data_IF_293184232207
#
_entry.id   IF_293184232207
#
_cell.length_a   1.000
_cell.length_b   1.000
_cell.length_c   1.000
_cell.angle_alpha   90.00
_cell.angle_beta   90.00
_cell.angle_gamma   90.00
#
_symmetry.space_group_name_H-M   'P 1'
#
loop_
_entity.id
_entity.type
_entity.pdbx_description
1 polymer ?
#
# COMPACT_ATOMS: atom_id res chain seq x y z
N UNK A 1 25.77 17.99 15.13
CA UNK A 1 25.66 16.35 14.78
C UNK A 1 27.11 15.17 15.11
N UNK A 2 26.71 14.78 15.71
CA UNK A 2 28.53 14.19 15.73
C UNK A 2 28.94 13.74 14.39
N UNK A 3 30.24 13.73 14.33
CA UNK A 3 30.57 13.13 13.36
C UNK A 3 30.44 11.91 12.84
N UNK A 4 29.92 10.62 13.99
CA UNK A 4 29.69 9.26 13.83
C UNK A 4 28.60 9.62 12.73
N UNK A 5 27.62 10.50 13.02
CA UNK A 5 26.38 9.89 12.56
C UNK A 5 26.41 10.47 11.41
N UNK A 6 27.31 11.81 10.56
CA UNK A 6 27.40 12.29 9.68
C UNK A 6 28.08 11.11 8.75
N UNK A 7 29.25 10.58 9.13
CA UNK A 7 29.71 9.35 8.49
C UNK A 7 28.28 8.13 7.92
N UNK A 8 27.67 8.01 9.19
CA UNK A 8 26.09 6.81 9.08
C UNK A 8 25.64 7.35 7.75
N UNK A 9 24.98 8.69 8.24
CA UNK A 9 24.21 9.27 6.94
C UNK A 9 24.40 8.86 5.58
N UNK A 10 26.32 9.46 5.63
CA UNK A 10 27.00 9.48 4.34
C UNK A 10 26.95 8.46 3.70
N UNK A 11 27.06 7.04 4.52
CA UNK A 11 27.32 5.82 4.39
C UNK A 11 25.89 5.12 3.67
N UNK A 12 25.22 5.74 4.53
CA UNK A 12 23.41 5.28 4.00
C UNK A 12 23.26 5.94 2.36
N UNK A 13 23.15 7.12 2.23
CA UNK A 13 23.21 7.52 0.77
C UNK A 13 24.12 6.67 0.21
N UNK A 14 25.40 6.48 0.21
CA UNK A 14 25.91 6.23 -0.84
C UNK A 14 25.72 4.60 -1.16
N UNK A 15 25.27 3.74 0.07
CA UNK A 15 24.79 2.49 0.37
C UNK A 15 23.50 1.85 -1.27
N UNK A 16 23.27 3.46 -1.15
CA UNK A 16 21.98 2.70 -1.73
C UNK A 16 22.12 3.34 -3.53
N UNK A 17 22.71 4.60 -3.60
CA UNK A 17 23.55 4.90 -4.69
C UNK A 17 23.95 3.81 -5.48
N UNK A 18 25.04 2.96 -4.59
CA UNK A 18 25.42 1.73 -5.42
C UNK A 18 24.81 0.38 -5.81
N UNK A 19 23.22 0.73 -4.89
CA UNK A 19 22.40 -0.65 -4.86
C UNK A 19 22.62 -1.72 -3.98
N UNK A 20 22.92 -1.57 -3.26
CA UNK A 20 23.09 -2.54 -1.81
C UNK A 20 21.88 -2.74 -1.33
N UNK A 21 21.53 -3.97 -1.02
CA UNK A 21 20.25 -4.07 -0.54
C UNK A 21 19.87 -3.08 1.06
N UNK A 22 18.87 -2.77 0.95
CA UNK A 22 19.02 -1.52 2.45
C UNK A 22 18.55 -2.24 3.83
N UNK A 23 18.49 -3.81 3.98
CA UNK A 23 18.98 -4.23 5.38
C UNK A 23 20.47 -4.26 5.33
N UNK A 24 21.10 -4.02 4.35
CA UNK A 24 22.53 -4.30 4.80
C UNK A 24 23.23 -3.02 5.07
N UNK A 25 22.88 -2.50 4.02
CA UNK A 25 22.87 -0.58 4.28
C UNK A 25 22.71 -0.17 5.94
N UNK A 26 21.18 -0.47 6.26
CA UNK A 26 20.92 -0.15 7.34
C UNK A 26 22.11 -0.83 9.01
N UNK A 27 22.59 -2.12 8.83
CA UNK A 27 23.27 -3.03 9.64
C UNK A 27 24.53 -2.11 9.46
N UNK A 28 24.93 -2.31 8.13
CA UNK A 28 26.41 -0.92 7.78
C UNK A 28 26.67 0.06 8.38
N UNK A 29 25.82 0.97 8.26
CA UNK A 29 25.70 2.38 9.00
C UNK A 29 26.03 2.84 10.07
N UNK A 30 24.94 1.78 10.64
CA UNK A 30 24.64 1.68 12.21
C UNK A 30 25.88 1.32 13.00
N UNK A 31 26.12 0.02 12.29
CA UNK A 31 27.26 -0.63 13.11
C UNK A 31 28.56 0.59 13.24
N UNK A 32 28.92 1.15 12.10
CA UNK A 32 29.88 1.77 11.98
C UNK A 32 29.65 3.40 12.41
N UNK A 33 28.39 3.95 12.62
CA UNK A 33 28.57 4.92 13.56
C UNK A 33 28.53 4.44 14.86
N UNK A 34 27.70 3.63 15.58
CA UNK A 34 28.21 3.30 17.09
C UNK A 34 29.63 2.65 16.70
N UNK A 35 30.58 2.36 16.09
CA UNK A 35 32.28 2.60 16.53
C UNK A 35 33.10 3.96 16.49
N UNK A 36 31.81 5.04 15.64
CA UNK A 36 32.58 5.92 15.47
C UNK A 36 32.56 6.93 16.72
N UNK A 37 30.92 6.60 17.66
CA UNK A 37 30.80 7.20 19.14
C UNK A 37 30.69 6.63 19.95
N UNK A 38 31.65 5.48 20.05
CA UNK A 38 32.22 4.79 20.88
C UNK A 38 31.27 4.31 22.09
N UNK A 39 30.08 3.92 20.74
CA UNK A 39 29.11 3.33 21.65
C UNK A 39 28.81 1.45 21.87
N UNK A 40 28.60 0.79 22.66
CA UNK A 40 28.60 -0.69 22.82
C UNK A 40 27.42 -1.47 21.57
N UNK A 41 28.15 -2.39 21.10
CA UNK A 41 27.18 -2.81 19.94
C UNK A 41 26.24 -4.14 20.55
N UNK A 42 26.37 -4.02 21.44
CA UNK A 42 25.39 -4.88 22.08
C UNK A 42 24.01 -3.95 22.23
N UNK A 43 23.99 -2.28 21.83
CA UNK A 43 22.57 -1.53 21.32
C UNK A 43 22.35 -1.91 19.82
N UNK A 44 23.05 -2.45 19.31
CA UNK A 44 22.84 -3.09 17.86
C UNK A 44 21.70 -4.24 18.02
N UNK A 45 22.27 -5.78 18.74
CA UNK A 45 21.61 -6.87 18.78
C UNK A 45 20.12 -6.56 19.67
N UNK A 46 20.35 -5.62 20.71
CA UNK A 46 19.29 -5.42 21.55
C UNK A 46 18.08 -4.76 20.69
N UNK A 47 18.42 -4.02 19.93
CA UNK A 47 17.32 -2.94 19.83
C UNK A 47 16.66 -3.24 18.70
N UNK A 48 17.73 -4.64 17.38
CA UNK A 48 17.54 -5.07 16.51
C UNK A 48 16.56 -6.02 17.35
N UNK A 49 16.35 -6.91 18.34
CA UNK A 49 15.57 -8.16 19.09
C UNK A 49 14.31 -7.32 19.15
N UNK A 50 14.58 -6.10 20.23
CA UNK A 50 13.09 -5.76 20.54
C UNK A 50 12.03 -5.10 19.44
N UNK A 51 12.89 -4.91 17.88
CA UNK A 51 12.08 -4.11 16.97
C UNK A 51 11.13 -5.06 16.39
N UNK A 52 12.06 -6.38 16.39
CA UNK A 52 11.09 -7.89 15.49
C UNK A 52 10.19 -8.51 16.76
N UNK A 53 10.75 -8.10 18.13
CA UNK A 53 9.74 -8.62 18.82
C UNK A 53 8.16 -7.83 19.12
N UNK A 54 7.45 -8.18 18.13
CA UNK A 54 6.17 -7.19 18.04
C UNK A 54 5.20 -8.01 17.50
N UNK A 55 3.74 -7.82 18.69
CA UNK A 55 2.73 -8.53 17.66
C UNK A 55 2.35 -8.37 16.92
N UNK A 56 2.40 -6.98 16.28
CA UNK A 56 2.01 -6.48 14.81
C UNK A 56 3.15 -7.17 13.77
N UNK A 57 3.94 -7.53 14.07
CA UNK A 57 4.78 -8.34 12.72
C UNK A 57 4.19 -9.73 12.73
N UNK A 58 3.79 -10.07 13.56
CA UNK A 58 3.09 -11.26 13.53
C UNK A 58 1.62 -11.34 12.76
N UNK A 59 0.83 -10.22 12.63
CA UNK A 59 0.00 -9.95 11.51
C UNK A 59 0.44 -9.92 10.68
N UNK A 60 1.54 -8.87 10.79
CA UNK A 60 1.70 -9.14 9.11
C UNK A 60 2.43 -9.75 8.20
N UNK A 61 2.57 -11.52 9.32
CA UNK A 61 2.94 -12.48 8.69
C UNK A 61 1.47 -12.95 8.39
N UNK A 62 0.80 -13.27 8.95
CA UNK A 62 -0.61 -13.71 8.81
C UNK A 62 -1.06 -12.88 7.48
N UNK A 63 -1.34 -11.89 7.32
CA UNK A 63 -1.51 -11.29 6.03
C UNK A 63 -0.98 -11.28 4.71
N UNK A 64 0.60 -11.07 4.90
CA UNK A 64 1.38 -11.70 3.64
C UNK A 64 0.93 -13.09 3.52
N UNK A 65 0.35 -14.29 4.21
CA UNK A 65 0.49 -15.10 3.57
C UNK A 65 -1.27 -15.67 3.32
N UNK A 66 -1.88 -15.08 3.95
CA UNK A 66 -3.18 -15.09 3.23
C UNK A 66 -3.35 -14.30 2.03
N UNK A 67 -3.10 -13.23 1.85
CA UNK A 67 -3.14 -12.59 0.36
C UNK A 67 -2.24 -13.50 -0.51
N UNK A 68 -0.95 -14.02 -0.21
CA UNK A 68 -0.60 -15.21 -1.56
C UNK A 68 -1.42 -16.46 -1.85
N UNK A 69 -2.07 -16.93 -0.64
CA UNK A 69 -2.89 -17.56 -0.47
C UNK A 69 -4.16 -17.38 -1.43
N UNK A 70 -4.58 -16.72 -1.65
CA UNK A 70 -6.27 -15.83 -1.57
C UNK A 70 -5.84 -15.60 -3.30
N UNK A 71 -4.47 -15.10 -3.78
CA UNK A 71 -4.34 -15.53 -5.52
C UNK A 71 -4.33 -16.32 -6.04
N UNK A 72 -3.49 -17.09 -5.17
CA UNK A 72 -3.67 -18.62 -5.71
C UNK A 72 -4.94 -19.67 -5.44
N UNK A 73 -5.99 -19.07 -4.99
CA UNK A 73 -6.96 -19.86 -4.63
C UNK A 73 -8.31 -19.54 -5.44
N UNK A 74 -7.68 -18.56 -6.86
CA UNK A 74 -8.52 -17.92 -7.71
C UNK A 74 -9.49 -17.02 -7.19
N UNK A 75 -9.23 -16.39 -6.58
CA UNK A 75 -10.44 -15.22 -6.27
C UNK A 75 -10.36 -14.34 -6.83
N UNK A 76 -8.77 -14.05 -7.49
CA UNK A 76 -8.91 -12.62 -8.83
C UNK A 76 -10.23 -12.71 -9.66
N UNK A 77 -10.43 -13.85 -10.53
CA UNK A 77 -10.82 -14.40 -11.45
C UNK A 77 -12.92 -13.79 -10.89
N UNK A 78 -13.01 -14.08 -9.88
CA UNK A 78 -14.39 -13.77 -8.95
C UNK A 78 -14.25 -12.28 -8.80
N UNK A 79 -13.49 -11.56 -8.71
CA UNK A 79 -13.58 -10.22 -8.48
C UNK A 79 -13.67 -9.51 -9.38
N UNK A 80 -12.85 -9.86 -10.18
CA UNK A 80 -12.56 -9.23 -11.98
C UNK A 80 -14.18 -9.37 -12.48
N UNK A 81 -14.97 -10.78 -12.46
CA UNK A 81 -15.58 -10.77 -12.58
C UNK A 81 -17.08 -10.09 -12.14
N UNK A 82 -17.26 -10.08 -10.87
CA UNK A 82 -18.15 -9.09 -10.14
C UNK A 82 -17.84 -7.28 -10.39
N UNK A 83 -16.15 -7.03 -10.19
CA UNK A 83 -16.10 -5.73 -10.96
C UNK A 83 -16.64 -5.46 -12.22
N UNK A 84 -16.56 -6.29 -13.17
CA UNK A 84 -17.16 -6.53 -14.91
C UNK A 84 -18.57 -6.46 -14.72
N UNK A 85 -19.41 -7.16 -13.76
CA UNK A 85 -21.14 -6.73 -13.64
C UNK A 85 -21.01 -5.43 -13.04
N UNK A 86 -20.25 -4.80 -12.12
CA UNK A 86 -20.88 -3.91 -11.39
C UNK A 86 -20.36 -2.26 -12.34
N UNK A 87 -19.32 -2.27 -12.96
CA UNK A 87 -18.88 -1.10 -13.73
C UNK A 87 -18.45 -1.47 -14.60
N UNK A 88 -18.84 -2.62 -15.61
CA UNK A 88 -18.08 -2.93 -17.72
C UNK A 88 -19.27 -1.66 -18.40
N UNK A 89 -20.38 -1.28 -17.52
CA UNK A 89 -20.85 -0.42 -18.45
C UNK A 89 -20.66 1.15 -18.74
N UNK A 90 -19.72 1.10 -17.78
CA UNK A 90 -19.74 2.72 -17.80
C UNK A 90 -18.84 3.07 -19.44
N UNK A 91 -18.66 4.46 -19.47
CA UNK A 91 -17.95 4.83 -20.35
C UNK A 91 -16.54 4.63 -21.08
N UNK A 92 -15.75 4.30 -19.54
CA UNK A 92 -14.33 4.02 -19.35
C UNK A 92 -14.42 2.13 -19.12
N UNK A 93 -15.58 1.78 -19.64
CA UNK A 93 -15.32 0.17 -19.57
C UNK A 93 -14.72 -0.95 -18.96
N UNK A 94 -14.23 -1.81 -19.60
CA UNK A 94 -13.36 -2.68 -19.22
C UNK A 94 -11.75 -2.30 -18.37
N UNK A 95 -11.40 -1.04 -18.70
CA UNK A 95 -10.45 -0.13 -18.04
C UNK A 95 -10.88 -0.14 -16.46
N UNK A 96 -12.14 0.54 -16.25
CA UNK A 96 -13.12 0.63 -15.13
C UNK A 96 -12.90 -0.39 -14.01
N UNK A 97 -13.36 -1.45 -14.42
CA UNK A 97 -13.14 -2.97 -14.38
C UNK A 97 -12.02 -3.32 -13.59
N UNK A 98 -10.57 -2.56 -14.21
CA UNK A 98 -9.85 -3.36 -13.75
C UNK A 98 -9.13 -2.23 -12.01
N UNK A 99 -9.54 -0.86 -12.09
CA UNK A 99 -9.57 -0.17 -11.40
C UNK A 99 -10.28 -0.92 -10.11
N UNK A 100 -11.87 -1.08 -9.87
CA UNK A 100 -12.44 -1.65 -9.01
C UNK A 100 -12.16 -3.35 -8.64
N UNK A 101 -11.50 -3.87 -9.60
CA UNK A 101 -10.85 -5.00 -9.51
C UNK A 101 -9.98 -5.31 -8.26
N UNK A 102 -8.77 -4.08 -8.81
CA UNK A 102 -7.40 -3.52 -7.57
C UNK A 102 -8.18 -3.66 -6.42
N UNK A 103 -9.18 -2.86 -6.22
CA UNK A 103 -10.00 -2.59 -5.06
C UNK A 103 -10.22 -3.72 -4.46
N UNK A 104 -10.89 -4.77 -5.14
CA UNK A 104 -11.43 -6.12 -4.54
C UNK A 104 -10.15 -7.07 -3.83
N UNK A 105 -9.11 -7.27 -4.62
CA UNK A 105 -7.69 -7.71 -4.58
C UNK A 105 -7.03 -7.06 -3.86
N UNK A 106 -7.05 -5.75 -3.31
CA UNK A 106 -6.20 -4.45 -2.27
C UNK A 106 -6.78 -5.36 -0.77
N UNK A 107 -8.38 -5.59 -0.96
CA UNK A 107 -8.64 -6.29 0.76
C UNK A 107 -8.57 -7.47 0.73
N UNK A 108 -7.42 -8.26 -0.18
CA UNK A 108 -6.82 -9.60 0.13
C UNK A 108 -5.36 -9.23 0.37
N UNK A 109 -5.12 -8.93 -0.58
CA UNK A 109 -3.32 -8.94 -0.76
C UNK A 109 -2.57 -7.77 0.20
N UNK A 110 -3.45 -7.01 1.08
CA UNK A 110 -2.83 -5.43 1.10
C UNK A 110 -1.22 -4.73 0.57
N UNK A 111 -1.05 -5.08 -0.91
CA UNK A 111 0.09 -4.63 -1.22
C UNK A 111 -0.06 -4.27 -2.76
N UNK A 112 0.52 -3.34 -3.44
CA UNK A 112 0.60 -2.84 -4.64
C UNK A 112 0.95 -3.93 -6.07
N UNK A 113 2.04 -4.68 -5.33
CA UNK A 113 2.72 -5.63 -6.89
C UNK A 113 1.96 -6.86 -6.52
N UNK A 114 1.49 -7.56 -6.23
CA UNK A 114 0.72 -8.63 -6.11
C UNK A 114 -0.65 -8.34 -7.05
N UNK A 115 -1.36 -7.47 -6.83
CA UNK A 115 -2.20 -6.34 -7.47
C UNK A 115 -1.91 -6.49 -9.11
N UNK A 116 -0.79 -5.99 -9.36
CA UNK A 116 -0.33 -6.03 -10.89
C UNK A 116 0.02 -7.49 -11.24
N UNK A 117 0.50 -7.73 -10.39
CA UNK A 117 1.20 -9.12 -10.88
C UNK A 117 -0.19 -10.37 -11.52
N UNK A 118 -1.28 -10.04 -10.60
CA UNK A 118 -2.54 -10.63 -11.46
C UNK A 118 -3.31 -9.92 -12.21
N UNK A 119 -3.65 -8.77 -11.85
CA UNK A 119 -4.27 -7.78 -12.97
C UNK A 119 -3.65 -8.00 -14.45
N UNK A 120 -2.60 -7.42 -14.68
CA UNK A 120 -1.99 -6.80 -16.08
C UNK A 120 -1.75 -8.46 -16.62
N UNK A 121 -1.40 -9.70 -16.62
CA UNK A 121 -1.87 -10.93 -17.28
C UNK A 121 -2.75 -11.02 -17.49
N UNK A 122 -3.68 -10.90 -16.47
CA UNK A 122 -5.61 -11.39 -16.78
C UNK A 122 -6.35 -10.37 -17.61
N UNK A 123 -6.18 -8.78 -17.75
CA UNK A 123 -6.97 -7.91 -18.09
C UNK A 123 -6.32 -7.50 -19.17
N UNK A 124 -4.88 -7.05 -19.44
CA UNK A 124 -4.21 -6.28 -20.49
C UNK A 124 -4.75 -6.98 -21.69
N UNK A 125 -4.38 -8.30 -22.00
CA UNK A 125 -4.29 -9.47 -22.94
C UNK A 125 -6.17 -9.00 -23.58
N UNK A 126 -7.29 -9.13 -22.80
CA UNK A 126 -8.30 -9.24 -22.85
C UNK A 126 -8.56 -7.61 -23.31
N UNK A 127 -8.33 -6.40 -23.19
CA UNK A 127 -8.80 -5.14 -23.23
C UNK A 127 -7.98 -4.50 -24.84
N UNK A 128 -6.87 -5.53 -24.78
CA UNK A 128 -6.17 -5.48 -26.31
C UNK A 128 -7.07 -6.06 -27.24
N UNK A 129 -7.65 -7.13 -27.07
CA UNK A 129 -8.81 -7.86 -27.93
C UNK A 129 -10.37 -6.88 -28.31
N UNK A 130 -10.76 -6.21 -27.17
CA UNK A 130 -11.40 -5.40 -26.77
C UNK A 130 -11.21 -4.13 -27.63
N UNK A 131 -10.32 -3.54 -28.59
CA UNK A 131 -9.45 -2.56 -28.98
C UNK A 131 -8.77 -1.24 -28.01
N UNK A 132 -8.43 -1.88 -26.59
CA UNK A 132 -7.98 -1.08 -25.73
C UNK A 132 -6.42 -0.69 -25.98
N UNK A 133 -5.32 0.23 -26.21
CA UNK A 133 -3.95 0.29 -26.10
C UNK A 133 -3.33 0.05 -25.25
N UNK A 134 -2.54 -1.12 -25.05
CA UNK A 134 -2.21 -2.09 -24.59
C UNK A 134 -1.15 -1.43 -23.19
N UNK A 135 -0.62 0.19 -23.87
CA UNK A 135 0.07 0.98 -23.05
C UNK A 135 -0.87 2.04 -22.09
N UNK A 136 -1.85 2.01 -22.43
CA UNK A 136 -2.83 2.74 -21.69
C UNK A 136 -3.27 2.09 -20.54
N UNK A 137 -4.13 0.74 -21.28
CA UNK A 137 -4.79 -0.42 -20.11
C UNK A 137 -3.61 -0.77 -18.99
N UNK A 138 -2.49 -0.90 -19.18
CA UNK A 138 -1.28 -0.79 -18.10
C UNK A 138 -1.04 -0.08 -17.54
N UNK A 139 -0.93 1.03 -17.95
CA UNK A 139 -0.30 2.17 -17.50
C UNK A 139 -1.74 2.80 -16.08
N UNK A 140 -2.79 2.48 -16.44
CA UNK A 140 -4.12 2.65 -15.72
C UNK A 140 -4.19 1.63 -14.31
N UNK A 141 -3.77 0.35 -14.86
CA UNK A 141 -3.72 -0.92 -13.65
C UNK A 141 -2.48 -0.52 -12.48
N UNK A 142 -1.22 0.06 -13.21
CA UNK A 142 -0.07 0.48 -12.66
C UNK A 142 -0.31 1.64 -11.73
N UNK A 143 -0.95 2.47 -11.96
CA UNK A 143 -1.60 3.67 -11.66
C UNK A 143 -2.53 3.45 -10.36
N UNK A 144 -3.16 2.79 -10.11
CA UNK A 144 -4.30 2.18 -9.76
C UNK A 144 -3.92 0.85 -8.13
N UNK A 145 -2.92 0.51 -8.64
CA UNK A 145 -2.61 -0.60 -7.74
C UNK A 145 -1.83 -0.08 -6.31
N UNK A 146 -1.45 1.12 -5.85
CA UNK A 146 -0.97 1.32 -4.45
C UNK A 146 -2.71 1.41 -3.83
N UNK A 147 -3.64 1.22 -4.55
CA UNK A 147 -5.06 0.76 -3.98
C UNK A 147 -4.61 -0.07 -3.14
N UNK A 148 -3.81 -0.92 -3.29
CA UNK A 148 -3.51 -2.06 -2.32
C UNK A 148 -2.75 -1.68 -0.79
N UNK A 149 -2.18 -0.74 -1.11
CA UNK A 149 -1.93 0.22 0.26
C UNK A 149 -3.22 0.72 1.16
N UNK A 150 -4.01 1.21 0.92
CA UNK A 150 -5.05 1.84 1.34
C UNK A 150 -6.12 0.99 1.78
N UNK A 151 -6.64 0.37 1.11
CA UNK A 151 -7.96 -1.11 1.45
C UNK A 151 -7.39 -1.93 2.41
N UNK A 152 -8.23 -2.03 3.63
CA UNK A 152 -7.76 -3.14 4.97
C UNK A 152 -7.63 -3.98 4.07
N UNK A 153 -7.30 -5.34 4.62
CA UNK A 153 -5.57 -5.31 5.54
C UNK A 153 -4.86 -4.99 4.78
N UNK A 154 -3.57 -4.05 5.08
CA UNK A 154 -3.02 -3.19 4.54
C UNK A 154 -1.69 -3.38 5.20
N UNK A 155 -0.03 -4.09 4.74
CA UNK A 155 1.27 -4.22 5.03
C UNK A 155 1.64 -2.70 5.78
N UNK A 156 1.53 -1.85 4.89
CA UNK A 156 1.66 -0.48 5.12
C UNK A 156 1.30 -0.15 6.29
N UNK A 157 -0.02 -0.10 6.03
CA UNK A 157 -1.10 0.34 7.85
C UNK A 157 -0.04 -0.29 9.34
N UNK A 158 -0.30 -1.92 8.87
CA UNK A 158 0.04 -2.54 9.67
C UNK A 158 2.05 -1.70 10.06
N UNK A 159 2.75 -1.70 9.66
CA UNK A 159 4.10 -1.08 9.87
C UNK A 159 4.22 0.63 10.41
N UNK A 160 2.91 1.02 9.92
CA UNK A 160 2.84 2.50 10.56
C UNK A 160 2.63 2.18 11.83
N UNK A 161 1.31 1.81 12.21
CA UNK A 161 0.83 1.39 13.48
C UNK A 161 2.47 1.28 14.34
N UNK A 162 2.97 -0.40 13.80
CA UNK A 162 4.09 -0.60 14.96
C UNK A 162 4.96 0.53 15.29
N UNK A 163 5.15 1.38 14.10
CA UNK A 163 6.03 2.29 13.91
C UNK A 163 5.73 3.85 15.24
N UNK A 164 4.66 4.07 14.53
CA UNK A 164 3.99 5.15 15.10
C UNK A 164 3.23 4.82 17.03
N UNK A 165 3.39 3.26 17.27
CA UNK A 165 2.36 3.04 18.21
C UNK A 165 0.85 3.43 17.93
N UNK A 166 -0.06 3.00 16.96
CA UNK A 166 -1.04 3.16 16.92
C UNK A 166 -1.82 2.23 16.73
N UNK A 167 -3.36 2.48 16.90
CA UNK A 167 -4.61 1.45 17.56
C UNK A 167 -4.64 1.29 15.44
N UNK A 168 -4.29 -0.46 15.19
CA UNK A 168 -4.52 -0.63 13.79
C UNK A 168 -5.80 -0.53 13.52
N UNK A 169 -6.88 -0.88 13.84
CA UNK A 169 -8.33 -0.71 13.71
C UNK A 169 -8.68 0.85 13.25
N UNK A 170 -8.57 1.93 13.80
CA UNK A 170 -8.39 3.26 13.44
C UNK A 170 -7.31 3.61 12.00
N UNK A 171 -6.51 2.58 12.14
CA UNK A 171 -5.71 3.42 11.22
C UNK A 171 -6.08 2.75 9.74
N UNK A 172 -6.19 1.77 9.97
CA UNK A 172 -7.49 1.16 8.52
C UNK A 172 -8.45 1.73 8.03
N UNK A 173 -9.33 2.19 9.41
CA UNK A 173 -10.34 3.22 8.58
C UNK A 173 -9.95 4.43 8.37
N UNK A 174 -8.83 4.68 8.39
CA UNK A 174 -8.33 5.96 8.20
C UNK A 174 -7.95 6.48 6.51
N UNK A 175 -7.75 4.95 5.97
CA UNK A 175 -7.03 4.87 4.82
C UNK A 175 -8.41 4.36 3.97
N UNK A 176 -9.23 4.13 4.32
CA UNK A 176 -10.59 3.74 3.63
C UNK A 176 -10.80 5.14 2.35
N UNK A 177 -11.53 6.13 3.05
CA UNK A 177 -12.00 6.61 2.54
C UNK A 177 -11.33 7.55 1.31
N UNK A 178 -10.07 7.75 1.71
CA UNK A 178 -8.50 8.28 0.64
C UNK A 178 -8.79 7.15 -0.71
N UNK A 179 -8.69 6.57 -0.74
CA UNK A 179 -8.72 5.00 -0.96
C UNK A 179 -9.68 5.14 -2.08
N UNK A 180 -10.89 4.93 -1.73
CA UNK A 180 -12.73 5.70 -2.67
C UNK A 180 -12.41 6.99 -3.40
N UNK A 181 -11.94 7.18 -2.50
CA UNK A 181 -11.87 9.21 -3.58
C UNK A 181 -11.20 8.73 -4.78
N UNK A 182 -9.60 8.24 -4.08
CA UNK A 182 -8.45 7.93 -5.17
C UNK A 182 -9.09 7.00 -6.39
N UNK A 183 -9.63 5.94 -6.00
CA UNK A 183 -10.32 4.84 -7.20
C UNK A 183 -11.59 5.55 -7.83
N UNK A 184 -12.39 6.31 -7.22
CA UNK A 184 -13.50 7.24 -7.78
C UNK A 184 -13.10 7.94 -8.63
N UNK A 185 -12.12 8.96 -8.07
CA UNK A 185 -11.28 9.99 -9.18
C UNK A 185 -10.89 9.23 -10.28
N UNK A 186 -9.92 8.05 -10.17
CA UNK A 186 -9.08 7.05 -11.28
C UNK A 186 -10.57 6.92 -11.97
N UNK A 187 -11.89 6.25 -11.95
CA UNK A 187 -12.90 5.76 -12.62
C UNK A 187 -13.40 7.37 -13.37
N UNK A 188 -13.28 8.16 -12.88
CA UNK A 188 -14.31 9.27 -13.06
C UNK A 188 -13.22 9.75 -14.54
N UNK A 189 -11.78 10.30 -14.04
CA UNK A 189 -10.47 10.61 -15.48
C UNK A 189 -10.45 9.64 -16.38
N UNK A 190 -10.57 8.28 -15.93
CA UNK A 190 -10.81 7.12 -17.09
C UNK A 190 -11.73 7.57 -18.02
N UNK A 191 -12.64 7.44 -18.02
CA UNK A 191 -14.21 8.19 -18.51
C UNK A 191 -13.81 8.96 -19.10
N UNK A 192 -12.72 9.85 -19.03
CA UNK A 192 -12.84 10.94 -19.94
C UNK A 192 -11.70 11.28 -21.04
N UNK A 193 -10.59 10.04 -20.44
CA UNK A 193 -9.19 9.73 -21.22
C UNK A 193 -9.57 8.71 -22.33
N UNK A 194 -9.94 7.36 -21.54
CA UNK A 194 -10.59 6.16 -22.09
C UNK A 194 -10.68 6.33 -23.92
N UNK A 195 -11.85 7.20 -24.25
CA UNK A 195 -11.99 7.16 -25.73
C UNK A 195 -10.64 7.44 -26.75
N UNK A 196 -10.17 8.54 -25.91
CA UNK A 196 -8.49 8.70 -26.67
C UNK A 196 -7.69 7.29 -26.83
N UNK A 197 -8.04 6.37 -26.48
CA UNK A 197 -6.71 5.25 -26.49
C UNK A 197 -7.95 3.67 -26.45
N UNK A 198 -8.63 4.54 -27.18
CA UNK A 198 -9.79 2.78 -27.32
C UNK A 198 -9.78 3.06 -29.15
N UNK A 199 -9.70 1.76 -29.85
CA UNK A 199 -9.81 1.49 -31.46
C UNK A 199 -11.17 0.70 -31.36
N UNK A 200 -12.19 0.35 -31.32
CA UNK A 200 -13.22 -0.25 -31.93
C UNK A 200 -12.68 -1.58 -32.76
N UNK A 201 -12.32 -2.13 -32.60
CA UNK A 201 -12.71 -3.57 -33.18
C UNK A 201 -13.82 -4.86 -33.72
N UNK A 202 -14.70 -3.99 -33.06
CA UNK A 202 -15.56 -5.00 -33.39
C UNK A 202 -16.36 -5.75 -32.49
N UNK A 203 -15.24 -6.53 -31.87
CA UNK A 203 -15.85 -7.22 -30.79
C UNK A 203 -16.33 -6.50 -29.77
N UNK A 204 -17.79 -7.04 -29.05
CA UNK A 204 -18.60 -6.70 -28.09
C UNK A 204 -18.26 -7.25 -26.98
N UNK A 205 -17.91 -6.56 -25.92
CA UNK A 205 -17.89 -7.43 -24.19
C UNK A 205 -19.27 -7.99 -24.39
N UNK A 206 -19.59 -9.12 -24.15
CA UNK A 206 -20.66 -10.19 -23.45
C UNK A 206 -21.11 -10.14 -22.62
N UNK A 207 -21.36 -8.69 -22.12
CA UNK A 207 -22.72 -7.85 -21.38
C UNK A 207 -24.03 -7.70 -21.75
N UNK A 208 -25.11 -7.94 -21.09
CA UNK A 208 -26.15 -8.28 -21.06
C UNK A 208 -26.81 -6.61 -21.37
N UNK A 209 -27.61 -6.29 -22.99
CA UNK A 209 -28.03 -5.46 -22.97
C UNK A 209 -29.45 -4.46 -22.14
N UNK A 210 -29.76 -5.75 -21.72
CA UNK A 210 -31.02 -5.56 -20.95
C UNK A 210 -30.54 -4.96 -19.16
N UNK A 211 -31.37 -3.94 -18.74
CA UNK A 211 -31.34 -3.52 -17.12
C UNK A 211 -31.44 -5.02 -16.31
N UNK A 212 -32.62 -5.88 -16.26
CA UNK A 212 -33.01 -7.06 -15.91
C UNK A 212 -31.78 -8.00 -15.90
N UNK A 213 -31.02 -8.12 -17.28
CA UNK A 213 -29.99 -8.99 -17.37
C UNK A 213 -28.81 -8.47 -16.50
N UNK A 214 -28.85 -7.41 -16.25
CA UNK A 214 -27.27 -6.90 -15.64
C UNK A 214 -27.82 -7.16 -13.77
N UNK A 215 -28.72 -6.66 -13.57
CA UNK A 215 -29.33 -6.99 -12.36
C UNK A 215 -28.79 -8.73 -11.85
N UNK A 216 -29.52 -9.72 -12.48
CA UNK A 216 -29.22 -10.92 -12.72
C UNK A 216 -28.06 -11.45 -12.98
N UNK A 217 -27.32 -10.68 -13.52
CA UNK A 217 -25.43 -11.00 -13.85
C UNK A 217 -24.30 -10.47 -12.50
N UNK A 218 -24.87 -9.15 -11.99
CA UNK A 218 -24.47 -8.71 -11.13
C UNK A 218 -25.07 -9.60 -9.71
N UNK A 219 -26.05 -10.16 -9.28
CA UNK A 219 -26.64 -11.11 -8.15
C UNK A 219 -25.66 -12.82 -8.15
N UNK A 220 -25.32 -13.09 -10.19
CA UNK A 220 -24.61 -14.02 -9.99
C UNK A 220 -23.17 -14.08 -9.75
N UNK A 221 -22.83 -13.20 -10.55
CA UNK A 221 -21.40 -12.58 -9.67
C UNK A 221 -21.20 -12.32 -8.20
N UNK A 222 -21.64 -11.70 -7.58
CA UNK A 222 -21.88 -11.89 -5.96
C UNK A 222 -21.84 -12.64 -5.40
N UNK A 223 -23.02 -13.49 -5.86
CA UNK A 223 -22.63 -14.70 -5.16
C UNK A 223 -22.00 -15.84 -5.35
N UNK A 224 -21.06 -16.18 -6.73
CA UNK A 224 -19.85 -16.85 -6.81
C UNK A 224 -18.55 -16.14 -6.58
N UNK A 225 -18.45 -14.55 -5.82
CA UNK A 225 -17.76 -14.15 -5.06
C UNK A 225 -17.94 -13.79 -3.67
N UNK A 226 -18.70 -13.97 -3.30
CA UNK A 226 -19.26 -14.46 -1.94
C UNK A 226 -18.20 -14.80 -1.31
N UNK A 227 -17.80 -16.24 -1.38
CA UNK A 227 -16.73 -16.72 -0.51
C UNK A 227 -15.81 -15.84 -0.59
N UNK A 228 -14.97 -15.18 -1.45
CA UNK A 228 -13.79 -14.46 -1.49
C UNK A 228 -14.22 -13.30 -1.11
N UNK A 229 -15.10 -12.78 -1.20
CA UNK A 229 -15.70 -10.92 -0.30
C UNK A 229 -15.91 -11.66 1.03
N UNK A 230 -16.20 -13.37 1.82
CA UNK A 230 -16.53 -13.51 3.03
C UNK A 230 -15.05 -13.01 4.15
N UNK A 231 -13.43 -13.12 3.21
CA UNK A 231 -12.49 -13.49 3.89
C UNK A 231 -12.28 -11.69 4.77
N UNK A 232 -12.63 -10.75 3.63
CA UNK A 232 -12.22 -9.26 4.33
C UNK A 232 -13.46 -9.04 5.07
N UNK A 233 -14.69 -9.53 4.67
CA UNK A 233 -15.41 -9.26 6.10
C UNK A 233 -15.48 -9.81 7.61
N UNK A 234 -15.06 -11.44 7.12
CA UNK A 234 -13.96 -11.89 8.33
C UNK A 234 -13.37 -10.98 9.57
N UNK A 235 -12.05 -10.34 8.43
CA UNK A 235 -11.50 -9.78 9.11
C UNK A 235 -11.92 -8.52 9.73
N UNK A 236 -12.53 -7.44 8.81
CA UNK A 236 -12.81 -6.30 9.20
C UNK A 236 -14.05 -6.03 10.56
N UNK A 237 -14.83 -7.20 10.15
CA UNK A 237 -15.96 -7.11 10.59
C UNK A 237 -15.67 -7.85 12.21
N UNK A 238 -14.67 -8.65 12.44
CA UNK A 238 -14.01 -9.29 13.63
C UNK A 238 -13.45 -8.43 14.37
N UNK A 239 -12.32 -7.51 13.39
CA UNK A 239 -11.65 -6.58 13.90
C UNK A 239 -12.26 -5.23 14.65
N UNK A 240 -13.91 -4.63 13.67
CA UNK A 240 -14.06 -3.81 14.47
C UNK A 240 -15.31 -3.91 15.22
N UNK A 241 -15.71 -5.18 15.35
CA UNK A 241 -16.73 -6.11 16.00
C UNK A 241 -15.73 -5.92 17.32
N UNK A 242 -14.75 -5.89 17.96
CA UNK A 242 -14.22 -5.95 19.05
C UNK A 242 -13.66 -7.75 19.48
N UNK A 243 -14.28 -8.59 18.17
CA UNK A 243 -14.01 -10.13 18.44
C UNK A 243 -12.75 -10.54 18.36
N UNK A 244 -12.07 -9.93 17.75
CA UNK A 244 -10.36 -10.50 17.28
C UNK A 244 -9.63 -9.22 17.08
N UNK A 245 -8.31 -9.67 18.09
CA UNK A 245 -7.10 -8.71 17.03
C UNK A 245 -6.69 -9.39 16.10
N UNK A 246 -5.60 -7.91 15.66
CA UNK A 246 -5.09 -8.23 13.89
C UNK A 246 -4.89 -9.22 13.91
N UNK A 247 -3.96 -10.05 14.61
CA UNK A 247 -3.22 -11.10 14.70
C UNK A 247 -3.91 -12.49 14.62
N UNK A 248 -5.57 -12.29 15.42
CA UNK A 248 -6.15 -13.15 15.27
C UNK A 248 -7.02 -13.05 14.17
N UNK A 249 -7.44 -12.09 13.54
CA UNK A 249 -8.07 -12.17 12.24
C UNK A 249 -6.79 -12.34 11.15
N UNK A 250 -5.78 -12.07 11.03
CA UNK A 250 -4.85 -12.58 10.06
C UNK A 250 -4.83 -14.12 10.44
N UNK A 251 -4.96 -14.94 11.52
CA UNK A 251 -4.79 -16.31 11.19
C UNK A 251 -6.13 -17.08 10.96
N UNK A 252 -7.17 -16.14 10.74
CA UNK A 252 -8.80 -16.62 11.03
C UNK A 252 -8.63 -16.55 9.16
N UNK A 253 -8.24 -15.23 8.52
CA UNK A 253 -8.11 -15.16 7.38
C UNK A 253 -7.22 -16.47 6.45
N UNK A 254 -5.77 -17.06 7.12
CA UNK A 254 -5.28 -18.08 6.54
C UNK A 254 -6.32 -19.07 6.30
N UNK A 255 -6.80 -19.59 7.57
CA UNK A 255 -7.62 -20.84 7.98
C UNK A 255 -8.83 -21.07 6.96
N UNK A 256 -9.42 -19.54 6.77
CA UNK A 256 -10.68 -19.56 5.93
C UNK A 256 -10.53 -19.58 4.56
N UNK A 257 -9.32 -18.47 3.85
CA UNK A 257 -8.42 -18.89 2.19
C UNK A 257 -8.44 -20.08 2.21
N UNK A 258 -7.61 -21.05 3.28
CA UNK A 258 -7.64 -22.04 3.08
C UNK A 258 -8.44 -23.35 2.77
N UNK A 259 -9.53 -23.41 3.57
CA UNK A 259 -10.92 -23.64 3.71
C UNK A 259 -11.58 -23.86 2.08
N UNK A 260 -11.70 -21.97 1.59
CA UNK A 260 -12.39 -21.64 0.29
C UNK A 260 -11.54 -22.52 -1.06
N UNK A 261 -9.93 -21.58 -0.27
CA UNK A 261 -9.12 -22.41 -1.93
C UNK A 261 -9.68 -23.95 -2.13
N UNK A 262 -9.26 -24.65 -1.08
CA UNK A 262 -9.19 -26.65 -1.14
C UNK A 262 -10.57 -27.45 -1.08
N UNK A 263 -11.98 -26.16 -0.63
CA UNK A 263 -13.10 -27.39 -0.81
C UNK A 263 -13.85 -25.94 -1.78
N UNK A 264 -13.91 -25.36 -1.42
CA UNK A 264 -15.27 -24.13 -2.25
C UNK A 264 -14.46 -23.81 -3.66
N UNK A 265 -13.57 -23.55 -3.80
CA UNK A 265 -13.29 -22.97 -5.39
C UNK A 265 -12.04 -24.66 -6.09
N UNK A 266 -11.68 -24.94 -4.63
CA UNK A 266 -10.97 -25.87 -5.89
C UNK A 266 -9.56 -25.86 -6.42
N UNK A 267 -9.41 -24.55 -6.39
CA UNK A 267 -7.93 -24.26 -7.03
C UNK A 267 -6.50 -24.57 -6.65
N UNK A 268 -6.37 -24.09 -5.45
CA UNK A 268 -5.89 -24.53 -4.45
C UNK A 268 -5.00 -25.83 -4.44
N UNK A 269 -3.84 -25.91 -4.76
CA UNK A 269 -2.93 -27.36 -4.94
C UNK A 269 -1.78 -27.20 -4.64
N UNK A 270 -1.61 -28.27 -3.82
CA UNK A 270 -0.43 -28.18 -3.23
C UNK A 270 1.13 -28.01 -3.35
N UNK A 271 1.21 -27.93 -4.99
CA UNK A 271 2.55 -26.86 -5.50
C UNK A 271 2.41 -25.93 -4.79
N UNK A 272 1.28 -25.01 -5.58
CA UNK A 272 0.66 -23.79 -5.32
C UNK A 272 1.21 -23.30 -3.48
N UNK A 273 0.23 -23.86 -2.82
CA UNK A 273 0.70 -23.76 -1.38
C UNK A 273 2.32 -23.63 -1.44
N UNK A 274 2.96 -24.72 -1.05
CA UNK A 274 4.60 -25.08 -0.46
C UNK A 274 4.78 -23.30 -1.60
N UNK A 275 4.79 -23.49 -2.98
CA UNK A 275 5.03 -22.14 -3.77
C UNK A 275 5.08 -20.92 -2.84
N UNK A 276 3.84 -20.89 -2.34
CA UNK A 276 3.35 -19.16 -1.98
C UNK A 276 3.92 -19.33 -0.19
N UNK A 277 3.80 -20.48 0.36
CA UNK A 277 4.47 -20.61 1.62
C UNK A 277 6.24 -19.89 1.62
N UNK A 278 6.69 -20.38 0.65
CA UNK A 278 8.28 -20.23 0.68
C UNK A 278 8.47 -18.77 0.25
N UNK A 279 7.20 -18.17 -0.73
CA UNK A 279 7.71 -16.85 -1.26
C UNK A 279 6.81 -15.93 0.21
N UNK A 280 5.87 -16.05 0.68
CA UNK A 280 5.54 -15.05 2.17
C UNK A 280 6.81 -15.34 2.93
N UNK A 281 6.93 -16.51 3.23
CA UNK A 281 8.36 -16.42 4.21
C UNK A 281 9.82 -15.76 3.67
N UNK A 282 10.25 -15.55 3.10
CA UNK A 282 11.06 -14.72 1.88
C UNK A 282 10.70 -13.73 2.24
N UNK A 283 9.43 -12.57 1.66
CA UNK A 283 9.30 -11.63 1.92
C UNK A 283 8.85 -11.35 3.59
N UNK A 284 8.33 -11.80 4.18
CA UNK A 284 8.61 -11.93 5.66
C UNK A 284 9.79 -11.54 6.26
N UNK A 285 10.93 -12.51 5.51
CA UNK A 285 11.94 -12.74 6.18
C UNK A 285 13.07 -11.26 5.89
N UNK A 286 12.43 -10.77 4.99
CA UNK A 286 13.19 -9.25 4.49
C UNK A 286 12.75 -7.98 5.05
N UNK A 287 11.23 -8.14 5.39
CA UNK A 287 10.39 -7.13 6.48
C UNK A 287 11.35 -7.33 7.78
N UNK A 288 11.13 -8.04 8.12
CA UNK A 288 12.08 -8.67 9.48
C UNK A 288 13.52 -8.29 9.60
N UNK A 289 14.22 -8.44 8.92
CA UNK A 289 15.11 -7.41 8.46
C UNK A 289 15.28 -6.07 8.10
N UNK A 290 15.01 -5.45 7.76
CA UNK A 290 14.48 -4.56 7.07
C UNK A 290 14.10 -3.35 8.53
N UNK A 291 13.15 -4.24 9.33
CA UNK A 291 12.56 -3.20 10.83
C UNK A 291 13.09 -3.40 11.99
N UNK A 292 14.37 -4.78 11.92
CA UNK A 292 15.21 -5.03 12.82
C UNK A 292 16.40 -3.54 12.70
N UNK A 293 17.41 -3.75 11.29
CA UNK A 293 18.47 -3.00 11.39
C UNK A 293 17.48 -1.60 11.03
N UNK A 294 16.63 -1.01 10.47
CA UNK A 294 16.01 -0.23 9.99
C UNK A 294 15.70 0.94 11.22
N UNK A 295 15.07 -0.02 12.29
CA UNK A 295 15.20 0.41 13.55
C UNK A 295 15.92 1.22 14.73
N UNK A 296 17.54 0.39 14.31
CA UNK A 296 18.69 0.31 14.89
C UNK A 296 19.26 1.51 14.69
N UNK A 297 18.77 1.77 13.30
CA UNK A 297 19.64 3.23 12.55
C UNK A 297 18.60 4.69 12.81
N UNK A 298 17.17 3.94 12.55
CA UNK A 298 16.21 5.13 13.57
C UNK A 298 16.31 6.00 14.86
N UNK A 299 16.52 4.91 15.64
CA UNK A 299 16.57 4.92 17.03
C UNK A 299 18.03 5.76 17.58
N UNK A 300 19.27 5.38 16.49
CA UNK A 300 20.96 6.11 16.65
C UNK A 300 20.36 7.76 15.91
N UNK A 301 19.88 7.91 14.98
CA UNK A 301 19.47 9.41 14.89
C UNK A 301 18.53 9.83 15.63
N UNK A 302 17.51 9.14 15.88
CA UNK A 302 17.16 9.93 17.34
C UNK A 302 17.83 10.36 18.41
N UNK A 303 18.24 9.29 19.24
CA UNK A 303 19.27 9.76 20.37
C UNK A 303 20.09 10.97 19.90
N UNK A 304 20.79 11.26 18.95
CA UNK A 304 21.28 12.29 18.81
C UNK A 304 20.96 13.37 18.15
N UNK A 305 19.73 13.26 18.46
CA UNK A 305 18.74 14.43 17.98
C UNK A 305 18.29 14.89 16.85
N UNK A 306 18.75 14.39 15.95
CA UNK A 306 18.50 14.68 14.23
C UNK A 306 16.89 14.64 14.03
N UNK A 307 16.41 13.93 14.68
CA UNK A 307 14.54 14.11 14.53
C UNK A 307 14.22 15.68 14.89
N UNK A 308 14.97 15.73 16.42
CA UNK A 308 14.56 17.01 16.97
C UNK A 308 14.86 18.29 15.84
N UNK A 309 16.30 18.27 15.82
CA UNK A 309 17.13 19.26 14.85
C UNK A 309 15.76 19.28 13.22
N UNK A 310 15.63 18.04 12.73
CA UNK A 310 14.87 18.36 11.80
C UNK A 310 13.61 19.12 12.16
N UNK A 311 12.70 18.81 13.06
CA UNK A 311 11.47 19.11 13.93
C UNK A 311 11.27 21.31 13.57
N UNK A 312 13.11 21.46 14.45
CA UNK A 312 12.88 22.92 14.75
C UNK A 312 13.59 23.74 13.37
N UNK A 313 14.49 22.90 12.63
CA UNK A 313 14.20 23.35 11.32
C UNK A 313 13.46 23.37 10.44
N UNK A 314 12.16 22.51 10.29
CA UNK A 314 11.36 22.95 9.81
C UNK A 314 10.04 23.99 10.55
N UNK A 315 9.96 23.80 11.25
CA UNK A 315 9.29 24.79 12.15
C UNK A 315 9.96 26.30 12.19
N UNK A 316 11.09 26.54 12.30
CA UNK A 316 11.71 27.94 11.96
C UNK A 316 12.03 28.43 10.70
N UNK A 317 11.78 27.14 9.78
CA UNK A 317 11.82 27.45 8.19
C UNK A 317 10.15 27.96 7.96
N UNK A 318 8.91 27.54 8.35
CA UNK A 318 7.91 27.30 8.03
C UNK A 318 7.08 28.28 8.79
N UNK A 319 6.54 29.16 9.10
CA UNK A 319 5.66 29.69 9.83
C UNK A 319 4.44 29.38 10.19
N UNK A 320 3.50 28.25 8.99
CA UNK A 320 2.54 27.72 9.16
C UNK A 320 2.10 26.49 9.22
N UNK A 321 1.85 25.90 9.87
CA UNK A 321 1.50 24.54 9.95
C UNK A 321 1.21 23.88 8.51
N UNK A 322 0.21 24.48 7.58
CA UNK A 322 -0.18 24.06 6.55
C UNK A 322 1.55 24.14 5.40
N UNK A 323 2.45 25.18 5.70
CA UNK A 323 3.29 24.90 5.01
C UNK A 323 4.24 23.90 4.97
N UNK A 324 4.22 23.53 6.31
CA UNK A 324 4.76 22.67 7.26
C UNK A 324 4.30 20.57 6.40
N UNK A 325 3.44 20.81 6.40
CA UNK A 325 2.45 19.75 5.92
C UNK A 325 2.85 19.59 4.62
N UNK A 326 2.71 20.79 3.53
CA UNK A 326 3.20 20.97 2.66
C UNK A 326 4.25 20.12 1.97
N UNK A 327 5.36 20.78 2.75
CA UNK A 327 7.11 20.21 2.45
C UNK A 327 7.33 18.94 3.07
N UNK A 328 6.18 18.44 4.27
CA UNK A 328 6.32 17.15 4.87
C UNK A 328 5.81 16.40 3.79
N UNK A 329 5.32 16.17 3.06
CA UNK A 329 4.35 15.52 1.69
C UNK A 329 5.18 15.74 0.91
N UNK A 330 5.96 16.82 0.19
CA UNK A 330 6.99 17.22 -0.92
C UNK A 330 8.41 16.18 -0.75
N UNK A 331 8.59 15.88 0.92
CA UNK A 331 9.92 14.89 1.20
C UNK A 331 8.98 13.91 1.20
N UNK A 332 8.21 13.49 1.68
CA UNK A 332 7.73 12.01 1.58
C UNK A 332 7.52 10.98 0.33
N UNK A 333 7.23 12.22 -1.04
CA UNK A 333 6.99 12.08 -2.37
C UNK A 333 7.86 11.55 -2.86
N UNK A 334 9.37 12.21 -2.51
CA UNK A 334 10.66 12.36 -3.16
C UNK A 334 11.31 11.81 -2.88
N UNK A 335 11.03 10.69 -1.30
CA UNK A 335 11.52 9.86 -0.74
C UNK A 335 11.45 8.26 -0.91
N UNK A 336 9.95 8.84 -1.56
CA UNK A 336 9.22 7.78 -2.18
C UNK A 336 9.08 7.26 -3.60
N UNK A 337 9.37 8.23 -4.60
CA UNK A 337 10.22 7.90 -5.81
C UNK A 337 11.27 7.01 -6.01
N UNK A 338 12.41 7.09 -4.85
CA UNK A 338 13.38 6.50 -4.80
C UNK A 338 13.61 4.85 -4.05
N UNK A 339 12.94 5.05 -2.87
CA UNK A 339 13.16 3.95 -1.81
C UNK A 339 11.66 3.52 -2.00
N UNK A 340 11.41 1.97 -1.55
CA UNK A 340 9.86 1.39 -1.31
C UNK A 340 9.60 2.11 -0.15
N UNK A 341 7.86 1.67 -0.34
CA UNK A 341 7.33 2.04 1.33
C UNK A 341 7.43 1.97 2.45
N UNK A 342 7.91 0.32 2.15
CA UNK A 342 8.37 -0.67 3.67
C UNK A 342 9.33 0.43 4.66
N UNK A 343 10.75 0.26 3.83
CA UNK A 343 12.15 1.15 4.44
C UNK A 343 11.60 2.88 5.03
N UNK A 344 10.56 3.35 3.58
CA UNK A 344 10.29 4.77 4.25
C UNK A 344 9.42 4.97 5.68
N UNK A 345 8.61 3.76 5.89
CA UNK A 345 7.45 3.70 7.01
C UNK A 345 8.39 4.17 8.25
N UNK A 346 10.31 2.83 8.19
CA UNK A 346 10.72 2.53 9.49
C UNK A 346 11.28 3.95 9.80
N UNK A 347 11.97 4.48 8.54
CA UNK A 347 12.84 5.38 9.15
C UNK A 347 12.38 6.79 9.18
N UNK A 348 11.36 6.94 8.43
CA UNK A 348 10.58 8.72 8.06
C UNK A 348 9.79 8.77 9.23
N UNK A 349 8.67 7.74 9.39
CA UNK A 349 7.52 8.22 10.56
C UNK A 349 8.50 8.58 12.02
N UNK A 350 8.95 7.56 12.44
CA UNK A 350 10.04 8.47 13.85
C UNK A 350 10.73 9.60 13.54
N UNK A 351 11.43 9.92 12.33
CA UNK A 351 11.77 11.61 12.52
C UNK A 351 10.78 12.31 12.37
N UNK A 352 9.82 11.97 12.02
CA UNK A 352 9.01 13.11 11.81
C UNK A 352 7.65 13.59 12.86
N UNK A 353 7.53 12.34 13.27
CA UNK A 353 6.86 12.22 14.72
C UNK A 353 7.39 13.39 15.90
N UNK A 354 8.41 13.53 16.26
CA UNK A 354 8.39 14.88 16.90
C UNK A 354 7.87 16.36 16.34
N UNK A 355 8.25 16.37 14.65
CA UNK A 355 7.33 17.67 14.17
C UNK A 355 6.13 17.34 14.49
N UNK A 356 5.38 16.50 13.79
CA UNK A 356 3.96 16.38 13.81
C UNK A 356 3.59 16.41 14.96
N UNK A 357 3.82 16.03 16.48
CA UNK A 357 3.25 16.30 17.55
C UNK A 357 3.40 17.83 18.20
N UNK A 358 4.49 18.27 17.52
CA UNK A 358 4.11 20.47 18.06
C UNK A 358 3.20 20.62 17.04
N UNK A 359 3.28 20.21 16.14
CA UNK A 359 1.89 21.30 15.12
C UNK A 359 0.67 20.09 15.22
N UNK A 360 0.53 19.96 16.29
CA UNK A 360 -1.07 19.43 16.71
C UNK A 360 -1.14 18.35 15.52
N UNK A 361 -1.19 17.56 14.95
CA UNK A 361 -1.12 17.06 13.77
C UNK A 361 -2.21 15.19 14.24
N UNK A 362 -3.19 15.10 13.96
CA UNK A 362 -3.56 13.83 14.49
C UNK A 362 -2.92 12.76 13.87
N UNK A 363 -2.27 11.30 14.69
CA UNK A 363 -1.73 11.02 14.34
C UNK A 363 -1.83 9.50 13.44
N UNK A 364 -3.65 9.39 13.86
CA UNK A 364 -4.35 8.63 12.80
C UNK A 364 -4.56 9.20 11.60
N UNK A 365 -4.83 10.57 11.60
CA UNK A 365 -5.02 11.61 10.17
C UNK A 365 -3.33 10.91 9.58
N UNK A 366 -2.60 11.15 10.13
CA UNK A 366 -0.47 11.30 9.68
C UNK A 366 -0.39 9.55 8.99
N UNK A 367 -1.15 8.57 10.09
CA UNK A 367 -1.23 7.29 9.07
C UNK A 367 -1.94 7.26 7.46
N UNK A 368 -3.05 7.91 7.51
CA UNK A 368 -3.49 7.89 6.30
C UNK A 368 -3.03 8.85 5.19
N UNK A 369 -2.59 9.93 5.91
CA UNK A 369 -1.33 11.16 4.75
C UNK A 369 -0.58 9.99 4.13
N UNK A 370 0.73 9.51 5.44
CA UNK A 370 1.80 8.67 4.84
C UNK A 370 1.75 7.49 3.84
N UNK A 371 0.63 6.58 4.51
CA UNK A 371 0.29 5.87 3.05
C UNK A 371 0.18 6.07 2.13
N UNK A 372 -1.10 7.33 2.14
CA UNK A 372 -1.49 7.50 0.63
C UNK A 372 -0.39 8.42 0.15
N UNK A 373 0.65 9.02 0.50
CA UNK A 373 2.26 9.48 0.02
C UNK A 373 2.91 8.44 -0.44
N UNK A 374 3.46 7.45 0.69
CA UNK A 374 3.85 6.35 0.17
C UNK A 374 3.86 5.42 -0.92
N UNK A 375 2.36 5.73 -1.35
CA UNK A 375 1.68 5.08 -2.30
C UNK A 375 1.64 5.37 -4.03
N UNK A 376 1.42 6.47 -3.80
CA UNK A 376 1.73 7.94 -4.64
C UNK A 376 3.29 7.81 -5.23
N UNK A 377 4.38 7.87 -3.94
CA UNK A 377 5.89 7.71 -4.52
C UNK A 377 6.07 6.27 -5.22
N UNK A 378 5.59 4.98 -5.31
CA UNK A 378 6.02 3.84 -5.66
C UNK A 378 5.19 3.52 -7.06
N UNK A 379 4.56 4.58 -7.50
CA UNK A 379 4.35 5.06 -9.03
C UNK A 379 4.32 6.31 -9.68
N UNK A 380 4.99 6.86 -8.71
CA UNK A 380 5.81 8.11 -9.64
C UNK A 380 7.56 7.71 -9.99
N UNK A 381 7.88 8.12 -11.24
CA UNK A 381 8.94 7.83 -11.57
C UNK A 381 10.16 8.75 -10.44
N UNK A 382 11.77 8.43 -10.59
CA UNK A 382 12.20 7.78 -11.77
C UNK A 382 12.20 6.16 -11.17
N UNK A 383 11.86 5.99 -10.23
CA UNK A 383 12.25 4.31 -9.62
C UNK A 383 10.98 3.74 -9.67
N UNK A 384 9.61 4.03 -9.54
CA UNK A 384 8.27 3.83 -10.07
C UNK A 384 8.15 2.00 -9.63
N UNK A 385 8.69 1.35 -8.49
CA UNK A 385 8.68 -0.05 -8.61
C UNK A 385 7.20 -0.81 -9.53
N UNK A 386 6.11 0.26 -9.81
CA UNK A 386 5.10 -0.48 -9.88
C UNK A 386 4.97 -0.29 -11.76
N UNK A 387 5.74 0.77 -12.35
CA UNK A 387 5.77 0.56 -13.51
C UNK A 387 6.85 -0.30 -13.85
N UNK A 388 7.70 -0.63 -13.34
CA UNK A 388 8.82 -1.47 -13.42
C UNK A 388 7.91 -2.88 -13.43
N UNK A 389 7.49 -3.18 -12.77
CA UNK A 389 6.64 -4.94 -12.97
C UNK A 389 5.70 -4.65 -13.58
N UNK A 390 5.22 -3.91 -14.03
CA UNK A 390 3.98 -3.48 -14.97
C UNK A 390 4.53 -3.69 -16.61
N UNK A 391 5.82 -2.66 -16.86
CA UNK A 391 6.46 -2.94 -17.96
C UNK A 391 7.21 -4.28 -18.27
N UNK A 392 7.00 -5.43 -17.31
CA UNK A 392 7.71 -6.28 -17.52
C UNK A 392 6.91 -7.34 -17.81
N UNK A 393 5.76 -7.05 -16.98
CA UNK A 393 4.68 -8.17 -17.84
C UNK A 393 3.80 -8.00 -19.03
N UNK A 394 3.58 -6.57 -19.12
CA UNK A 394 2.62 -6.47 -20.56
C UNK A 394 3.65 -6.04 -21.49
N UNK A 395 4.89 -6.27 -21.46
CA UNK A 395 6.09 -5.87 -22.64
C UNK A 395 5.82 -4.70 -23.05
N UNK A 396 5.39 -3.59 -22.55
CA UNK A 396 5.16 -2.06 -23.15
C UNK A 396 6.44 -1.03 -22.37
N UNK A 397 7.16 -0.54 -22.98
CA UNK A 397 8.36 0.17 -22.46
C UNK A 397 8.13 0.59 -21.60
N UNK A 398 8.62 1.13 -20.27
CA UNK A 398 8.74 1.92 -19.41
C UNK A 398 7.90 3.30 -19.47
N UNK A 399 8.93 4.07 -20.42
CA UNK A 399 8.84 5.80 -21.09
C UNK A 399 7.51 5.61 -21.90
N UNK A 400 6.72 4.54 -22.40
CA UNK A 400 5.32 4.94 -22.86
C UNK A 400 4.82 4.63 -21.65
N UNK A 401 4.52 4.04 -20.65
CA UNK A 401 3.58 4.01 -19.64
C UNK A 401 3.66 5.41 -18.77
N UNK A 402 5.06 6.08 -18.34
CA UNK A 402 5.24 7.03 -17.69
C UNK A 402 3.76 8.15 -17.86
N UNK A 403 3.95 8.49 -19.52
CA UNK A 403 3.09 9.63 -19.69
C UNK A 403 1.63 9.56 -19.44
N UNK A 404 0.94 8.71 -19.32
CA UNK A 404 -1.15 8.17 -19.30
C UNK A 404 -0.92 8.17 -17.40
N UNK A 405 0.24 7.56 -16.72
CA UNK A 405 0.41 7.24 -15.28
C UNK A 405 0.41 8.95 -14.94
N UNK A 406 0.73 9.52 -15.65
CA UNK A 406 1.49 11.35 -14.71
C UNK A 406 0.27 11.62 -14.53
N UNK A 407 -0.90 11.61 -15.75
CA UNK A 407 -2.21 12.36 -15.69
C UNK A 407 -3.40 12.15 -14.45
N UNK A 408 -2.84 10.44 -14.11
CA UNK A 408 -3.80 10.17 -13.13
C UNK A 408 -3.16 10.39 -11.49
N UNK A 409 -1.45 10.50 -11.63
CA UNK A 409 -0.93 10.95 -10.94
C UNK A 409 -1.28 12.28 -9.95
N UNK A 410 -0.91 13.40 -11.20
CA UNK A 410 -1.27 14.72 -11.14
C UNK A 410 -3.00 15.61 -10.88
N UNK A 411 -3.56 14.31 -11.83
CA UNK A 411 -5.13 14.89 -11.70
C UNK A 411 -6.33 14.37 -10.50
N UNK A 412 -5.88 13.50 -9.96
CA UNK A 412 -6.18 12.72 -9.03
C UNK A 412 -5.61 12.40 -7.89
N UNK A 413 -4.22 11.91 -7.83
CA UNK A 413 -3.38 11.44 -6.71
C UNK A 413 -2.74 12.41 -6.03
N UNK A 414 -2.20 13.45 -6.41
CA UNK A 414 -1.60 14.84 -5.33
C UNK A 414 -3.00 15.98 -4.91
N UNK A 415 -4.49 15.51 -5.94
CA UNK A 415 -5.44 16.37 -4.61
C UNK A 415 -5.95 15.19 -4.01
N UNK A 416 -5.88 14.03 -3.88
CA UNK A 416 -6.77 13.19 -3.14
C UNK A 416 -5.37 13.58 -1.57
N UNK A 417 -4.25 13.17 -2.17
CA UNK A 417 -3.38 13.70 -0.85
C UNK A 417 -3.33 14.74 -0.04
N UNK A 418 -3.36 15.36 -0.77
CA UNK A 418 -3.81 17.32 -0.30
C UNK A 418 -5.30 17.82 0.30
N UNK A 419 -5.85 17.03 0.26
CA UNK A 419 -7.34 17.00 0.38
C UNK A 419 -7.29 15.84 1.71
N UNK A 420 -6.73 14.83 1.99
CA UNK A 420 -6.02 13.95 3.08
C UNK A 420 -5.47 14.44 3.96
N UNK A 421 -4.69 15.63 3.65
CA UNK A 421 -4.00 16.00 4.35
C UNK A 421 -4.12 17.26 5.23
N UNK A 422 -5.05 18.64 4.10
CA UNK A 422 -5.73 19.49 5.03
C UNK A 422 -7.44 19.03 5.45
N UNK A 423 -7.86 18.28 5.14
CA UNK A 423 -8.79 18.05 5.71
C UNK A 423 -9.17 16.61 6.63
N UNK A 424 -8.88 17.21 7.97
CA UNK A 424 -8.70 15.96 8.91
C UNK A 424 -10.23 14.72 8.49
N UNK A 425 -11.33 15.54 8.71
CA UNK A 425 -12.35 14.53 8.24
C UNK A 425 -12.54 13.60 7.38
N UNK A 426 -11.52 13.78 6.52
CA UNK A 426 -11.64 12.67 5.22
C UNK A 426 -11.44 11.16 6.20
N UNK A 427 -10.38 11.02 6.86
CA UNK A 427 -9.84 10.44 7.38
C UNK A 427 -9.96 10.18 8.53
N UNK A 428 -10.42 11.05 9.53
CA UNK A 428 -10.81 10.69 11.18
C UNK A 428 -12.14 10.18 11.28
N UNK A 429 -12.88 11.11 10.69
CA UNK A 429 -14.65 10.69 10.72
C UNK A 429 -14.85 9.05 10.99
N UNK A 430 -14.32 8.57 9.83
CA UNK A 430 -14.73 7.28 10.31
C UNK A 430 -14.51 5.92 11.17
N UNK A 431 -13.00 6.18 11.63
CA UNK A 431 -12.26 5.90 12.85
C UNK A 431 -12.84 6.04 13.96
N UNK A 432 -13.43 7.31 13.84
CA UNK A 432 -14.43 8.29 15.27
C UNK A 432 -15.33 7.51 15.51
N UNK A 433 -16.42 7.18 14.31
CA UNK A 433 -17.56 6.64 14.17
C UNK A 433 -17.37 5.26 14.56
N UNK A 434 -16.53 4.13 14.22
CA UNK A 434 -16.52 3.00 14.44
C UNK A 434 -15.41 2.24 16.03
N UNK A 435 -14.23 3.28 16.03
CA UNK A 435 -13.73 3.04 17.12
C UNK A 435 -13.89 3.22 18.29
N UNK A 436 -14.37 4.71 17.93
CA UNK A 436 -14.77 5.45 19.32
C UNK A 436 -13.41 7.13 19.14
N UNK A 437 -14.04 8.14 19.71
CA UNK A 437 -12.96 9.39 19.95
C UNK A 437 -11.65 9.04 20.51
N UNK A 438 -12.32 8.51 21.69
CA UNK A 438 -10.58 8.32 23.14
C UNK A 438 -9.65 7.53 21.92
N UNK A 439 -10.22 6.76 21.07
CA UNK A 439 -9.02 6.18 20.33
C UNK A 439 -8.62 6.92 19.69
N UNK A 440 -9.09 7.68 18.57
CA UNK A 440 -8.68 8.72 17.67
C UNK A 440 -8.30 9.88 17.98
N UNK A 441 -8.58 10.25 18.92
CA UNK A 441 -8.30 11.28 19.87
C UNK A 441 -9.00 12.81 19.21
N UNK A 442 -8.13 14.10 19.57
CA UNK A 442 -8.29 15.38 19.13
C UNK A 442 -8.58 15.45 17.53
N UNK A 443 -8.75 15.80 16.77
CA UNK A 443 -8.57 16.13 14.96
C UNK A 443 -9.36 17.40 14.35
#
# INVERSE_FOLDING_TARGET
MEFGITVGLILFFVGILIGLPLCWVFLGCSAAALILIDSPLKFLAGTAYHAIDSYILMAIAFFIFAGGLMSEAGLADRFVRLAHALVGRLKGGMVDVGIVATLFLSALTGSSVPCIATLIPMLVPRLEKLGYERRYTTAVLCSSSFLGYLIPPSVPVLIYCLVAQQSVAAVFLSTVFPGLLLAGGYMVLNNFICPRYMHPTGEVDALPTTFKGSVKEAGIATWLALPALGCPLIILGGIYGGVFTPNEAGAVAVVYTLFVGLFVYRQLKAKNFWTTTQDSIKTLGMITLLLGFGTVFTRLLIREGVAQALADFMIGAFESKYLVLFMMNILLLIAGMFIDGIPILIIVVPLILPLVTQIDVNLVQLGAIIVVNVGLGVVTPPYAISIFVGSRLSGVPYDQLVRPMMLFLFIVGLPVLFLTTYIPWLSCWLPTLAVGPKIVGPW
#
